data_IF_466967544606
#
_entry.id   IF_466967544606
#
_cell.length_a   1.000
_cell.length_b   1.000
_cell.length_c   1.000
_cell.angle_alpha   90.00
_cell.angle_beta   90.00
_cell.angle_gamma   90.00
#
_symmetry.space_group_name_H-M   'P 1'
#
loop_
_entity.id
_entity.type
_entity.pdbx_description
1 polymer ?
#
# COMPACT_ATOMS: atom_id res chain seq x y z
N UNK A 1 7.59 3.71 -82.14
CA UNK A 1 7.76 5.78 -81.50
C UNK A 1 8.58 5.46 -80.37
N UNK A 2 9.75 5.84 -80.12
CA UNK A 2 10.58 5.34 -79.45
C UNK A 2 11.10 5.41 -77.73
N UNK A 3 11.25 4.96 -77.27
CA UNK A 3 13.26 4.76 -76.87
C UNK A 3 13.30 6.35 -76.12
N UNK A 4 14.19 5.56 -74.99
CA UNK A 4 15.61 4.99 -75.12
C UNK A 4 16.21 4.34 -73.54
N UNK A 5 16.43 2.87 -73.17
CA UNK A 5 17.75 2.51 -72.29
C UNK A 5 18.72 3.31 -72.28
N UNK A 6 19.67 3.59 -71.36
CA UNK A 6 20.95 2.27 -71.52
C UNK A 6 21.17 3.15 -69.63
N UNK A 7 22.21 2.38 -68.90
CA UNK A 7 22.72 1.36 -68.41
C UNK A 7 24.43 1.30 -68.38
N UNK A 8 25.02 0.63 -67.00
CA UNK A 8 25.95 0.08 -67.00
C UNK A 8 27.07 1.56 -66.59
N UNK A 9 27.75 1.11 -65.38
CA UNK A 9 29.36 0.80 -65.03
C UNK A 9 30.54 1.33 -65.38
N UNK A 10 31.16 1.53 -64.59
CA UNK A 10 32.05 0.74 -63.51
C UNK A 10 33.32 1.56 -63.24
N UNK A 11 34.05 1.52 -62.01
CA UNK A 11 35.47 0.95 -61.99
C UNK A 11 36.27 2.88 -61.56
N UNK A 12 36.68 3.12 -60.52
CA UNK A 12 38.37 2.68 -59.92
C UNK A 12 39.22 3.54 -60.00
N UNK A 13 40.18 4.00 -58.87
CA UNK A 13 41.23 4.31 -58.64
C UNK A 13 41.08 5.73 -57.49
N UNK A 14 41.87 5.89 -56.79
CA UNK A 14 43.13 5.48 -56.18
C UNK A 14 43.64 6.06 -54.72
N UNK A 15 44.38 5.29 -54.08
CA UNK A 15 45.60 6.06 -53.32
C UNK A 15 45.02 6.06 -51.87
N UNK A 16 45.54 5.25 -50.82
CA UNK A 16 46.83 4.95 -50.18
C UNK A 16 46.90 5.88 -49.41
N UNK A 17 47.36 5.61 -48.29
CA UNK A 17 48.13 5.19 -47.08
C UNK A 17 48.12 4.88 -45.86
N UNK A 18 48.14 3.60 -44.97
CA UNK A 18 49.17 2.91 -44.33
C UNK A 18 48.62 3.64 -42.72
N UNK A 19 48.50 2.27 -41.98
CA UNK A 19 49.14 0.90 -41.55
C UNK A 19 49.42 1.84 -40.18
N UNK A 20 50.22 1.38 -38.95
CA UNK A 20 49.97 -0.23 -38.64
C UNK A 20 49.68 -1.18 -37.21
N UNK A 21 49.05 -2.02 -37.56
CA UNK A 21 48.78 -3.46 -36.64
C UNK A 21 50.21 -3.90 -36.16
N UNK A 22 50.33 -4.31 -35.00
CA UNK A 22 51.08 -5.79 -34.76
C UNK A 22 50.12 -5.88 -33.21
N UNK A 23 49.30 -7.34 -33.07
CA UNK A 23 49.77 -8.17 -32.63
C UNK A 23 50.38 -9.18 -31.51
N UNK A 24 49.78 -9.70 -30.55
CA UNK A 24 50.03 -10.68 -30.22
C UNK A 24 51.12 -11.23 -28.50
N UNK A 25 50.13 -12.24 -27.52
CA UNK A 25 51.03 -12.52 -26.70
C UNK A 25 50.24 -12.53 -25.48
N UNK A 26 50.15 -13.54 -24.78
CA UNK A 26 49.76 -14.05 -23.15
C UNK A 26 50.83 -15.43 -22.88
N UNK A 27 50.54 -16.20 -22.13
CA UNK A 27 50.38 -15.78 -20.87
C UNK A 27 51.58 -16.20 -19.98
N UNK A 28 52.05 -15.34 -18.85
CA UNK A 28 52.82 -15.69 -17.51
C UNK A 28 53.00 -15.30 -16.17
N UNK A 29 52.86 -16.04 -14.92
CA UNK A 29 52.57 -15.83 -13.70
C UNK A 29 53.87 -15.01 -13.07
N UNK A 30 53.47 -14.47 -12.23
CA UNK A 30 54.66 -14.20 -10.91
C UNK A 30 53.75 -13.61 -9.88
N UNK A 31 53.04 -13.84 -8.74
CA UNK A 31 53.12 -13.64 -7.03
C UNK A 31 54.50 -13.00 -6.71
N UNK A 32 53.70 -12.25 -5.31
CA UNK A 32 53.28 -11.43 -4.99
C UNK A 32 54.48 -10.04 -4.17
N UNK A 33 54.48 -8.68 -4.14
CA UNK A 33 55.05 -8.15 -3.05
C UNK A 33 54.66 -7.47 -2.00
N UNK A 34 54.80 -7.17 -1.09
CA UNK A 34 54.16 -6.50 0.20
C UNK A 34 53.32 -5.16 0.20
N UNK A 35 52.65 -4.76 0.82
CA UNK A 35 52.43 -3.68 2.04
C UNK A 35 52.77 -2.34 1.69
N UNK A 36 52.29 -1.48 1.76
CA UNK A 36 51.17 -0.76 2.70
C UNK A 36 50.37 0.06 3.22
N UNK A 37 49.14 -0.31 3.81
CA UNK A 37 47.67 0.16 4.06
C UNK A 37 47.84 1.54 4.44
N UNK A 38 47.56 2.74 4.45
CA UNK A 38 47.64 4.03 4.71
C UNK A 38 45.91 4.13 5.68
N UNK A 39 45.49 3.63 6.52
CA UNK A 39 43.77 4.15 7.24
C UNK A 39 43.62 5.56 7.18
N UNK A 40 42.72 6.17 6.71
CA UNK A 40 42.11 7.60 7.06
C UNK A 40 41.62 7.08 8.32
N UNK A 41 41.35 7.64 8.94
CA UNK A 41 40.81 7.65 10.87
C UNK A 41 39.61 8.96 10.36
N UNK A 42 38.51 8.48 10.13
CA UNK A 42 36.66 9.44 10.68
C UNK A 42 36.89 9.24 12.13
N UNK A 43 37.18 10.21 13.03
CA UNK A 43 36.31 10.56 14.26
C UNK A 43 34.65 10.39 14.22
N UNK A 44 34.16 8.76 14.94
CA UNK A 44 33.07 9.37 15.76
C UNK A 44 33.07 9.19 16.91
N UNK A 45 32.36 10.18 17.44
CA UNK A 45 32.15 10.78 19.03
C UNK A 45 31.46 9.28 19.89
N UNK A 46 32.20 8.84 20.82
CA UNK A 46 32.60 7.88 21.58
C UNK A 46 31.25 8.01 22.72
N UNK A 47 30.31 7.16 23.02
CA UNK A 47 29.23 7.35 23.77
C UNK A 47 27.90 6.71 22.90
N UNK A 48 27.60 5.58 23.15
CA UNK A 48 26.77 5.00 23.13
C UNK A 48 26.66 3.24 22.11
N UNK A 49 28.04 2.75 22.23
CA UNK A 49 28.49 1.61 21.02
C UNK A 49 29.49 0.31 22.42
N UNK A 50 29.03 0.39 23.47
CA UNK A 50 29.51 -0.58 24.75
C UNK A 50 28.49 -1.09 24.97
N UNK A 51 27.49 -2.21 24.63
CA UNK A 51 26.43 -3.34 25.05
C UNK A 51 25.59 -4.39 24.30
N UNK A 52 26.15 -4.19 23.01
CA UNK A 52 25.70 -4.85 21.90
C UNK A 52 25.91 -6.22 21.16
N UNK A 53 27.45 -6.54 22.18
CA UNK A 53 28.06 -8.21 21.64
C UNK A 53 28.14 -8.91 22.78
N UNK A 54 27.07 -9.08 23.53
CA UNK A 54 27.34 -10.78 24.15
C UNK A 54 26.20 -11.13 24.72
N UNK A 55 25.10 -12.16 23.65
CA UNK A 55 24.00 -12.35 24.08
C UNK A 55 23.42 -13.42 22.99
N UNK A 56 24.51 -14.21 22.44
CA UNK A 56 23.73 -15.02 21.05
C UNK A 56 23.94 -16.79 22.11
N UNK A 57 23.77 -16.88 23.03
CA UNK A 57 23.69 -18.28 24.03
C UNK A 57 22.93 -17.71 25.03
N UNK A 58 21.72 -17.55 25.12
CA UNK A 58 20.56 -17.50 25.82
C UNK A 58 19.76 -18.75 24.78
N UNK A 59 18.88 -19.91 26.15
CA UNK A 59 18.03 -20.72 25.29
C UNK A 59 16.56 -20.22 24.72
N UNK A 60 16.52 -20.44 24.02
CA UNK A 60 15.03 -20.20 23.24
C UNK A 60 14.01 -19.72 24.41
N UNK A 61 13.38 -18.43 24.54
CA UNK A 61 12.65 -18.61 26.14
C UNK A 61 10.99 -19.27 25.78
N UNK A 62 11.08 -20.23 26.26
CA UNK A 62 10.00 -21.25 26.64
C UNK A 62 8.50 -20.68 25.78
N UNK A 63 8.28 -21.28 24.94
CA UNK A 63 7.13 -20.92 24.06
C UNK A 63 6.24 -19.82 25.17
N UNK A 64 5.32 -19.06 24.81
CA UNK A 64 4.49 -18.44 25.98
C UNK A 64 3.31 -19.56 25.57
N UNK A 65 3.25 -20.16 26.91
CA UNK A 65 2.15 -20.73 27.44
C UNK A 65 1.22 -19.47 28.24
N UNK A 66 -0.31 -19.69 27.75
CA UNK A 66 -1.31 -19.56 28.63
C UNK A 66 -0.63 -19.55 30.00
N UNK A 67 -0.45 -18.74 31.25
CA UNK A 67 -0.18 -19.32 32.53
C UNK A 67 -1.90 -19.95 33.46
N UNK A 68 -2.13 -20.59 34.37
CA UNK A 68 -3.60 -20.67 34.46
C UNK A 68 -3.80 -19.51 35.67
N UNK A 69 -2.87 -18.68 35.64
CA UNK A 69 -2.97 -17.58 36.38
C UNK A 69 -3.36 -15.91 35.09
N UNK A 70 -2.53 -16.72 34.25
CA UNK A 70 -3.09 -15.64 32.83
C UNK A 70 -4.06 -16.48 32.07
N UNK A 71 -5.09 -16.84 32.85
CA UNK A 71 -6.72 -17.25 32.35
C UNK A 71 -6.98 -16.05 32.26
N UNK A 72 -7.71 -15.73 31.25
CA UNK A 72 -7.99 -14.40 30.36
C UNK A 72 -9.30 -13.86 31.99
N UNK A 73 -8.87 -13.85 32.83
CA UNK A 73 -9.90 -13.38 33.62
C UNK A 73 -10.47 -12.29 32.93
N UNK A 74 -12.06 -12.52 32.89
CA UNK A 74 -12.87 -11.23 32.31
C UNK A 74 -12.89 -9.97 32.84
N UNK A 75 -11.88 -9.59 33.42
CA UNK A 75 -11.83 -7.88 34.16
C UNK A 75 -11.54 -7.52 33.19
N UNK A 76 -10.74 -7.89 31.68
CA UNK A 76 -10.35 -6.80 31.34
C UNK A 76 -11.67 -6.45 29.87
N UNK A 77 -12.67 -7.01 30.02
CA UNK A 77 -13.71 -7.78 28.95
C UNK A 77 -15.09 -6.77 29.75
N UNK A 78 -14.91 -5.62 30.15
CA UNK A 78 -15.78 -4.72 30.30
C UNK A 78 -15.57 -2.83 30.19
N UNK A 79 -14.64 -3.63 29.15
CA UNK A 79 -14.52 -2.20 28.08
C UNK A 79 -15.15 -2.01 26.76
N UNK A 80 -16.65 -2.27 26.58
CA UNK A 80 -17.23 -1.41 25.68
C UNK A 80 -16.62 -2.41 24.22
N UNK A 81 -16.00 -3.32 23.91
CA UNK A 81 -15.86 -3.65 22.76
C UNK A 81 -17.29 -3.69 21.88
N UNK A 82 -17.00 -4.33 20.73
CA UNK A 82 -17.97 -4.54 19.46
C UNK A 82 -18.38 -5.90 19.68
N UNK A 83 -19.22 -6.49 20.03
CA UNK A 83 -19.44 -8.22 20.14
C UNK A 83 -20.18 -8.30 18.76
N UNK A 84 -21.00 -7.68 18.03
CA UNK A 84 -21.40 -8.02 16.45
C UNK A 84 -21.31 -6.79 15.62
N UNK A 85 -20.98 -7.00 14.50
CA UNK A 85 -20.97 -6.17 13.32
C UNK A 85 -21.39 -4.98 13.62
N UNK A 86 -23.20 -5.49 13.91
CA UNK A 86 -23.86 -4.14 14.13
C UNK A 86 -23.55 -3.15 15.12
N UNK A 87 -22.75 -3.78 16.14
CA UNK A 87 -22.45 -2.44 16.93
C UNK A 87 -20.64 -1.95 16.58
N UNK A 88 -19.94 -2.35 16.02
CA UNK A 88 -18.89 -1.61 15.04
C UNK A 88 -19.50 -0.49 13.84
N UNK A 89 -20.43 -1.02 13.25
CA UNK A 89 -21.15 -0.19 12.32
C UNK A 89 -21.77 1.21 13.00
N UNK A 90 -22.59 0.70 14.26
CA UNK A 90 -22.94 1.73 15.16
C UNK A 90 -22.03 2.55 15.31
N UNK A 91 -20.47 2.29 16.09
CA UNK A 91 -19.64 3.13 16.87
C UNK A 91 -18.91 3.83 15.33
N UNK A 92 -18.62 3.31 14.20
CA UNK A 92 -18.25 3.73 12.92
C UNK A 92 -19.21 5.20 12.80
N UNK A 93 -21.13 4.92 12.94
CA UNK A 93 -21.51 6.09 12.23
C UNK A 93 -21.82 6.99 14.17
N UNK A 94 -21.51 6.74 14.73
CA UNK A 94 -21.28 7.72 15.80
C UNK A 94 -20.16 8.60 15.90
N UNK A 95 -19.20 7.85 15.42
CA UNK A 95 -17.71 8.95 15.45
C UNK A 95 -17.25 9.43 14.40
N UNK A 96 -17.60 8.92 13.28
CA UNK A 96 -17.46 9.58 12.37
C UNK A 96 -18.92 9.95 11.60
N UNK A 97 -19.89 10.07 11.71
CA UNK A 97 -21.25 10.66 11.31
C UNK A 97 -22.06 10.85 12.06
N UNK A 98 -22.36 11.16 12.85
CA UNK A 98 -23.06 11.62 14.21
C UNK A 98 -22.62 12.62 14.51
N UNK A 99 -23.43 13.66 14.38
CA UNK A 99 -23.34 15.46 14.80
C UNK A 99 -23.22 15.11 16.01
N UNK A 100 -22.17 15.10 16.49
CA UNK A 100 -21.94 15.54 18.08
C UNK A 100 -22.29 16.94 18.26
N UNK A 101 -23.44 17.33 18.90
CA UNK A 101 -23.52 18.31 19.19
C UNK A 101 -22.24 19.13 20.45
N UNK A 102 -21.64 19.39 19.45
CA UNK A 102 -20.23 20.51 19.79
C UNK A 102 -19.86 21.88 18.65
N UNK A 103 -19.95 23.04 19.32
CA UNK A 103 -19.30 24.14 19.03
C UNK A 103 -19.42 24.04 16.90
N UNK A 104 -19.74 25.33 16.72
CA UNK A 104 -20.04 26.10 15.18
C UNK A 104 -18.74 25.45 14.39
N UNK A 105 -17.53 25.43 14.95
CA UNK A 105 -16.03 25.51 14.83
C UNK A 105 -15.99 24.18 14.10
N UNK A 106 -16.60 22.96 14.64
CA UNK A 106 -16.33 21.62 14.24
C UNK A 106 -17.31 21.47 13.31
N UNK A 107 -18.22 21.49 13.15
CA UNK A 107 -19.09 21.50 12.04
C UNK A 107 -18.34 22.11 10.78
N UNK A 108 -18.30 23.47 10.55
CA UNK A 108 -17.78 24.30 9.65
C UNK A 108 -16.29 23.12 9.08
N UNK A 109 -15.72 22.69 9.98
CA UNK A 109 -14.49 21.88 10.37
C UNK A 109 -14.77 20.65 8.75
N UNK A 110 -15.67 19.77 9.23
CA UNK A 110 -16.41 18.79 8.37
C UNK A 110 -16.69 19.14 7.42
N UNK A 111 -17.89 20.60 6.94
CA UNK A 111 -18.06 20.94 5.77
C UNK A 111 -16.78 21.13 4.93
N UNK A 112 -15.80 22.43 5.26
CA UNK A 112 -14.64 22.22 4.60
C UNK A 112 -13.93 21.09 4.25
N UNK A 113 -13.69 20.38 5.01
CA UNK A 113 -13.35 18.98 4.67
C UNK A 113 -13.53 18.04 3.69
N UNK A 114 -15.35 17.93 3.49
CA UNK A 114 -15.98 17.53 2.41
C UNK A 114 -15.83 18.44 1.09
N UNK A 115 -15.86 19.72 1.30
CA UNK A 115 -15.58 20.55 0.41
C UNK A 115 -14.53 20.49 -0.71
N UNK A 116 -13.25 20.44 0.06
CA UNK A 116 -12.07 19.91 -0.27
C UNK A 116 -12.34 18.83 -1.11
N UNK A 117 -12.27 17.26 -0.41
CA UNK A 117 -12.15 16.39 -1.37
C UNK A 117 -13.29 16.47 -2.67
N UNK A 118 -14.62 16.90 -1.99
CA UNK A 118 -15.15 17.06 -3.79
C UNK A 118 -14.74 17.97 -4.56
N UNK A 119 -13.93 19.29 -4.46
CA UNK A 119 -13.26 20.16 -5.31
C UNK A 119 -12.15 19.23 -5.74
N UNK A 120 -11.33 18.54 -5.18
CA UNK A 120 -10.24 17.18 -5.11
C UNK A 120 -10.76 16.85 -6.25
N UNK A 121 -11.74 15.37 -5.95
CA UNK A 121 -12.47 15.17 -7.19
C UNK A 121 -12.71 15.49 -8.67
N UNK A 122 -13.49 16.73 -8.46
CA UNK A 122 -13.75 17.58 -9.58
C UNK A 122 -12.41 18.30 -10.70
N UNK A 123 -11.56 18.23 -9.76
CA UNK A 123 -9.96 18.57 -10.49
C UNK A 123 -9.40 17.61 -11.33
N UNK A 124 -9.63 16.28 -10.59
CA UNK A 124 -9.22 14.65 -10.96
C UNK A 124 -10.31 14.92 -12.46
N UNK A 125 -11.44 14.32 -12.39
CA UNK A 125 -11.93 14.60 -13.49
C UNK A 125 -12.14 15.58 -14.22
N UNK A 126 -11.84 16.71 -13.91
CA UNK A 126 -11.36 17.77 -15.23
C UNK A 126 -10.18 17.70 -16.06
N UNK A 127 -8.97 17.28 -15.13
CA UNK A 127 -7.67 16.86 -15.93
C UNK A 127 -7.99 16.00 -16.92
N UNK A 128 -9.19 14.62 -16.71
CA UNK A 128 -9.42 13.36 -17.40
C UNK A 128 -10.47 13.22 -18.42
N UNK A 129 -11.23 14.61 -18.13
CA UNK A 129 -12.24 14.59 -19.05
C UNK A 129 -12.23 15.07 -20.35
N UNK A 130 -10.87 15.59 -20.96
CA UNK A 130 -10.67 16.07 -22.34
C UNK A 130 -9.75 16.01 -23.35
N UNK A 131 -9.47 14.28 -22.83
CA UNK A 131 -8.07 13.90 -23.03
C UNK A 131 -7.91 12.87 -24.41
N UNK A 132 -7.79 13.69 -25.78
CA UNK A 132 -7.53 12.63 -26.88
C UNK A 132 -6.15 11.93 -27.12
N UNK A 133 -5.47 11.83 -25.63
CA UNK A 133 -4.21 11.23 -25.66
C UNK A 133 -2.81 12.17 -25.88
N UNK A 134 -2.12 12.05 -26.77
CA UNK A 134 -0.39 12.80 -26.74
C UNK A 134 -0.71 14.11 -27.38
N UNK A 135 -0.32 15.03 -26.35
CA UNK A 135 0.38 16.75 -26.85
C UNK A 135 -0.24 17.43 -25.69
N UNK A 136 -0.55 18.94 -25.95
CA UNK A 136 -1.09 20.14 -24.78
C UNK A 136 -1.72 19.29 -24.22
N UNK A 137 -2.80 18.31 -23.38
CA UNK A 137 -3.33 17.72 -22.89
C UNK A 137 -2.92 17.09 -22.13
N UNK A 138 -1.78 15.82 -22.61
CA UNK A 138 -1.11 15.46 -21.73
C UNK A 138 0.13 16.45 -20.35
N UNK A 139 0.23 17.75 -21.12
CA UNK A 139 0.94 18.61 -20.61
C UNK A 139 -0.23 18.74 -19.08
N UNK A 140 -1.20 19.42 -19.65
CA UNK A 140 -2.25 19.23 -18.48
C UNK A 140 -1.91 18.41 -17.72
N UNK A 141 -2.34 17.60 -18.04
CA UNK A 141 -2.86 15.84 -16.84
C UNK A 141 -1.52 15.98 -16.21
N UNK A 142 -0.31 16.15 -16.85
CA UNK A 142 1.29 15.98 -15.62
C UNK A 142 1.33 17.03 -14.14
N UNK A 143 0.84 18.17 -15.30
CA UNK A 143 0.79 19.52 -14.68
C UNK A 143 -0.08 19.84 -13.24
N UNK A 144 -1.45 19.02 -14.07
CA UNK A 144 -2.85 18.96 -13.09
C UNK A 144 -2.60 18.24 -12.01
N UNK A 145 -2.15 16.36 -12.30
CA UNK A 145 -1.71 15.60 -11.52
C UNK A 145 -1.25 16.05 -10.32
N UNK A 146 0.28 16.43 -11.18
CA UNK A 146 1.18 17.32 -9.93
C UNK A 146 0.74 18.28 -8.37
N UNK A 147 0.09 19.25 -9.15
CA UNK A 147 -0.30 20.46 -8.32
C UNK A 147 -1.51 19.34 -7.23
N UNK A 148 -2.32 18.58 -7.87
CA UNK A 148 -3.45 17.88 -7.19
C UNK A 148 -2.89 17.08 -6.29
N UNK A 149 -1.77 15.89 -6.51
CA UNK A 149 -1.37 15.22 -5.82
C UNK A 149 -0.26 16.37 -4.51
N UNK A 150 0.03 17.23 -4.88
CA UNK A 150 0.87 17.74 -3.71
C UNK A 150 -0.33 18.81 -3.24
N UNK A 151 -1.25 19.29 -3.50
CA UNK A 151 -2.52 19.76 -3.00
C UNK A 151 -3.21 18.50 -1.67
N UNK A 152 -3.01 17.84 -2.36
CA UNK A 152 -3.83 16.29 -1.45
C UNK A 152 -2.79 15.94 -0.10
N UNK A 153 -1.63 15.90 -0.70
CA UNK A 153 0.11 15.71 0.51
C UNK A 153 -0.01 16.90 1.43
N UNK A 154 0.08 17.96 0.81
CA UNK A 154 -0.08 18.94 2.19
C UNK A 154 -0.98 19.10 2.67
N UNK A 155 -2.25 18.58 2.51
CA UNK A 155 -3.46 18.28 2.94
C UNK A 155 -3.25 17.32 4.27
N UNK A 156 -2.55 16.13 3.71
CA UNK A 156 -2.57 15.17 4.72
C UNK A 156 -1.34 15.47 5.56
N UNK A 157 -0.37 16.43 5.33
CA UNK A 157 0.53 16.96 6.85
C UNK A 157 -0.09 17.84 7.66
N UNK A 158 -0.81 18.49 7.14
CA UNK A 158 -2.16 19.37 7.93
C UNK A 158 -2.39 19.05 9.28
N UNK A 159 -3.29 17.37 8.02
CA UNK A 159 -4.30 17.03 9.05
C UNK A 159 -3.62 16.20 9.76
N UNK A 160 -2.38 15.65 10.19
CA UNK A 160 -1.22 14.50 11.10
C UNK A 160 -1.32 13.47 10.62
N UNK A 161 -1.72 13.27 9.45
CA UNK A 161 -1.92 12.28 8.86
C UNK A 161 -0.66 11.66 8.13
N UNK A 162 0.24 12.52 7.47
CA UNK A 162 1.62 12.62 7.21
C UNK A 162 2.63 13.43 8.00
N UNK A 163 3.59 12.88 8.32
CA UNK A 163 5.03 13.39 8.32
C UNK A 163 5.12 14.31 7.11
N UNK A 164 6.33 14.85 7.45
CA UNK A 164 7.52 16.11 6.35
C UNK A 164 7.64 14.76 5.29
N UNK A 165 8.54 13.80 5.31
CA UNK A 165 8.93 12.85 4.71
C UNK A 165 7.30 12.50 4.14
N UNK A 166 6.49 12.00 5.00
CA UNK A 166 5.70 11.25 4.21
C UNK A 166 5.03 12.16 3.08
N UNK A 167 4.64 13.44 3.46
CA UNK A 167 3.97 14.62 2.48
C UNK A 167 5.27 14.20 1.09
N UNK A 168 5.79 14.41 1.32
CA UNK A 168 6.73 14.46 0.23
C UNK A 168 6.88 13.09 -0.66
N UNK A 169 6.89 12.01 -0.12
CA UNK A 169 6.31 10.50 -0.55
C UNK A 169 5.17 10.21 -1.14
N UNK A 170 4.08 11.04 -0.65
CA UNK A 170 2.66 11.22 -0.63
C UNK A 170 2.47 12.17 -2.36
N UNK A 171 2.83 13.05 -2.22
CA UNK A 171 3.42 14.02 -3.86
C UNK A 171 3.36 13.44 -4.49
N UNK A 172 4.36 12.29 -4.81
CA UNK A 172 5.28 11.76 -6.07
C UNK A 172 4.36 10.31 -6.19
N UNK A 173 3.64 9.58 -5.21
CA UNK A 173 3.01 8.89 -5.11
C UNK A 173 1.82 9.45 -6.13
N UNK A 174 1.32 10.27 -5.80
CA UNK A 174 -0.03 11.02 -5.63
C UNK A 174 -0.53 11.18 -7.65
N UNK A 175 1.07 12.01 -7.24
CA UNK A 175 1.43 12.74 -8.84
C UNK A 175 0.58 11.21 -9.99
N UNK A 176 1.97 10.67 -9.67
CA UNK A 176 1.91 9.46 -10.95
C UNK A 176 0.36 8.43 -10.64
N UNK A 177 0.05 8.28 -9.61
CA UNK A 177 -1.55 7.32 -9.66
C UNK A 177 -2.44 8.40 -10.41
N UNK A 178 -2.50 9.98 -10.15
CA UNK A 178 -3.53 11.03 -10.19
C UNK A 178 -3.53 11.15 -11.63
N UNK A 179 -2.32 11.03 -11.97
CA UNK A 179 -1.89 10.96 -13.76
C UNK A 179 -2.28 10.04 -14.38
N UNK A 180 -2.44 8.71 -14.09
CA UNK A 180 -2.93 7.55 -14.72
C UNK A 180 -4.27 7.64 -15.25
N UNK A 181 -5.20 8.47 -14.57
CA UNK A 181 -6.82 8.16 -14.57
C UNK A 181 -7.44 8.76 -13.40
N UNK A 182 -8.90 8.88 -13.59
CA UNK A 182 -9.97 8.82 -12.60
C UNK A 182 -10.17 7.49 -11.05
N UNK A 183 -10.18 6.62 -12.27
CA UNK A 183 -10.55 5.44 -11.77
C UNK A 183 -8.90 5.34 -10.27
N UNK A 184 -7.66 5.07 -11.26
CA UNK A 184 -6.63 4.71 -10.10
C UNK A 184 -6.72 6.08 -8.81
N UNK A 185 -7.29 7.25 -9.42
CA UNK A 185 -6.74 8.77 -8.55
C UNK A 185 -7.57 8.70 -7.07
N UNK A 186 -9.20 8.39 -7.76
CA UNK A 186 -10.15 7.59 -6.63
C UNK A 186 -9.99 6.66 -5.91
N UNK A 187 -9.46 5.15 -6.22
CA UNK A 187 -9.23 4.20 -5.37
C UNK A 187 -7.92 4.81 -4.56
N UNK A 188 -7.05 5.60 -4.55
CA UNK A 188 -6.06 6.06 -3.90
C UNK A 188 -6.74 6.76 -2.70
N UNK A 189 -7.95 7.92 -3.06
CA UNK A 189 -7.87 8.83 -2.51
C UNK A 189 -8.92 8.19 -1.60
N UNK A 190 -9.95 6.54 -2.36
CA UNK A 190 -10.82 6.14 -0.90
C UNK A 190 -9.94 5.63 0.00
N UNK A 191 -8.84 4.49 -0.46
CA UNK A 191 -7.03 4.28 0.62
C UNK A 191 -7.38 4.95 1.63
N UNK A 192 -6.89 6.45 1.23
CA UNK A 192 -6.30 7.32 1.98
C UNK A 192 -6.94 7.68 3.27
N UNK A 193 -8.11 8.46 2.61
CA UNK A 193 -8.78 8.56 3.47
C UNK A 193 -9.74 7.80 4.24
N UNK A 194 -10.15 6.62 3.40
CA UNK A 194 -10.96 5.99 4.94
C UNK A 194 -10.02 5.12 5.71
N UNK A 195 -9.57 4.76 5.19
CA UNK A 195 -8.49 4.31 6.23
C UNK A 195 -8.03 5.04 6.81
N UNK A 196 -7.68 5.85 6.64
CA UNK A 196 -7.21 7.40 7.94
C UNK A 196 -8.46 7.77 8.71
N UNK A 197 -9.47 7.22 8.20
CA UNK A 197 -10.57 7.15 9.20
C UNK A 197 -10.82 6.54 9.73
N UNK A 198 -10.46 4.94 9.35
CA UNK A 198 -10.99 3.81 10.55
C UNK A 198 -9.85 3.84 11.46
N UNK A 199 -8.35 4.37 11.73
CA UNK A 199 -7.68 4.88 12.66
C UNK A 199 -8.03 5.14 14.00
N UNK A 200 -9.26 6.28 13.69
CA UNK A 200 -9.67 6.95 14.70
C UNK A 200 -10.81 6.33 15.47
N UNK A 201 -11.27 5.30 14.54
CA UNK A 201 -12.35 4.89 15.28
C UNK A 201 -11.90 4.11 16.45
N UNK A 202 -12.87 4.49 17.55
CA UNK A 202 -12.55 3.58 19.15
C UNK A 202 -11.41 3.82 19.44
N UNK A 203 -10.59 5.32 19.22
CA UNK A 203 -9.28 5.77 19.44
C UNK A 203 -8.84 5.78 21.00
N UNK A 204 -10.06 5.76 21.71
CA UNK A 204 -9.84 5.69 23.24
C UNK A 204 -9.96 4.26 24.05
N UNK A 205 -10.48 3.38 23.06
CA UNK A 205 -10.39 1.95 23.19
C UNK A 205 -9.07 0.94 22.69
N UNK A 206 -8.65 1.76 21.58
CA UNK A 206 -7.40 1.80 21.12
C UNK A 206 -6.20 1.99 22.20
N UNK A 207 -6.21 3.22 22.65
CA UNK A 207 -5.21 3.75 23.57
C UNK A 207 -4.76 2.83 24.70
N UNK A 208 -5.31 1.67 24.62
CA UNK A 208 -5.16 0.82 25.94
C UNK A 208 -3.76 -0.50 25.30
N UNK A 209 -4.18 -0.75 24.03
CA UNK A 209 -4.09 -1.69 23.43
C UNK A 209 -2.70 -1.42 22.56
N UNK A 210 -2.82 -0.19 21.80
CA UNK A 210 -1.83 0.04 21.27
C UNK A 210 -0.15 0.63 21.61
N UNK A 211 0.61 0.50 21.14
CA UNK A 211 2.02 0.33 21.65
C UNK A 211 2.46 1.96 21.08
N UNK A 212 2.17 2.50 20.19
CA UNK A 212 2.37 3.93 19.56
C UNK A 212 1.54 4.78 19.49
N UNK A 213 0.59 4.54 20.24
CA UNK A 213 -0.47 5.70 20.92
C UNK A 213 -0.04 7.05 21.60
N UNK A 214 0.35 7.84 21.07
CA UNK A 214 0.33 8.87 21.85
C UNK A 214 -1.22 9.99 21.82
N UNK A 215 -0.92 10.77 22.95
CA UNK A 215 -1.87 11.52 23.39
C UNK A 215 -1.93 12.53 22.38
N UNK A 216 -3.15 12.35 20.96
CA UNK A 216 -3.08 13.83 20.24
C UNK A 216 -2.70 13.39 18.85
N UNK A 217 -1.79 12.04 18.70
CA UNK A 217 -1.81 11.75 17.31
C UNK A 217 -2.29 10.57 16.63
N UNK A 218 -3.70 10.33 17.04
CA UNK A 218 -4.86 9.20 17.22
C UNK A 218 -4.41 9.33 15.72
N UNK A 219 -3.50 7.67 15.22
CA UNK A 219 -3.06 6.84 13.99
C UNK A 219 -2.16 7.21 13.72
N UNK A 220 -1.14 7.73 14.17
CA UNK A 220 0.10 8.31 13.79
C UNK A 220 0.55 8.72 12.68
N UNK A 221 1.83 9.95 12.19
CA UNK A 221 1.68 10.23 10.96
C UNK A 221 2.67 8.93 9.96
N UNK A 222 2.15 8.91 9.25
CA UNK A 222 2.81 7.89 8.22
C UNK A 222 4.04 8.62 7.62
N UNK A 223 5.36 7.98 7.68
CA UNK A 223 6.34 8.26 6.98
C UNK A 223 6.89 8.33 5.62
N UNK A 224 7.64 8.67 5.16
CA UNK A 224 7.69 8.06 3.69
C UNK A 224 8.08 6.40 3.86
N UNK A 225 8.22 5.52 4.55
CA UNK A 225 8.60 4.29 4.66
C UNK A 225 7.40 3.31 4.40
N UNK A 226 6.32 4.26 5.16
CA UNK A 226 4.89 3.41 4.36
C UNK A 226 4.00 4.09 3.51
N UNK A 227 4.37 5.50 3.34
CA UNK A 227 4.06 5.57 1.89
C UNK A 227 4.35 5.13 0.50
N UNK A 228 5.56 4.63 0.53
CA UNK A 228 6.46 4.13 -0.67
C UNK A 228 6.03 2.24 -0.79
N UNK A 229 5.82 1.77 0.61
CA UNK A 229 5.53 0.42 0.56
C UNK A 229 4.15 0.25 0.34
N UNK A 230 3.02 1.23 0.74
CA UNK A 230 2.07 1.20 0.37
C UNK A 230 1.31 1.63 -1.14
N UNK A 231 2.13 2.76 -1.87
CA UNK A 231 1.72 2.93 -3.03
C UNK A 231 2.44 3.18 -4.18
N UNK A 232 4.11 2.84 -3.88
CA UNK A 232 5.13 2.80 -5.08
C UNK A 232 4.70 1.59 -6.16
N UNK A 233 4.26 0.45 -5.58
CA UNK A 233 3.97 -0.53 -6.50
C UNK A 233 2.59 -0.17 -7.59
N UNK A 234 1.48 0.26 -6.32
CA UNK A 234 0.38 0.41 -7.19
C UNK A 234 0.18 1.76 -8.41
N UNK A 235 1.01 2.42 -7.75
CA UNK A 235 1.88 3.40 -8.76
C UNK A 235 2.43 3.51 -10.14
N UNK A 236 3.08 2.25 -9.92
CA UNK A 236 3.75 1.54 -11.10
C UNK A 236 2.63 1.24 -12.23
N UNK A 237 2.28 0.33 -11.49
CA UNK A 237 0.69 -0.67 -12.27
C UNK A 237 0.22 0.38 -12.58
N UNK A 238 -0.17 1.16 -12.28
CA UNK A 238 -1.46 2.66 -13.06
C UNK A 238 -0.51 3.09 -13.87
N UNK A 239 0.60 3.72 -14.36
CA UNK A 239 1.25 4.32 -14.71
C UNK A 239 1.31 3.27 -16.12
N UNK A 240 2.18 2.15 -16.03
CA UNK A 240 2.16 0.81 -17.18
C UNK A 240 1.01 0.99 -17.14
N UNK A 241 -0.19 0.39 -17.11
CA UNK A 241 -1.67 0.76 -17.28
C UNK A 241 -2.13 1.85 -18.12
N UNK A 242 -1.99 3.01 -17.65
CA UNK A 242 -2.09 4.52 -18.47
C UNK A 242 -1.06 4.73 -19.91
N UNK A 243 0.06 4.26 -19.81
CA UNK A 243 1.21 4.20 -21.31
C UNK A 243 0.79 3.20 -21.93
N UNK A 244 0.39 2.09 -21.61
CA UNK A 244 0.16 0.97 -22.67
C UNK A 244 -1.15 1.13 -23.46
N UNK A 245 -2.19 1.84 -22.66
CA UNK A 245 -3.48 2.56 -23.33
C UNK A 245 -3.55 3.60 -23.98
N UNK A 246 -2.68 4.55 -23.76
CA UNK A 246 -2.71 6.32 -24.22
C UNK A 246 -3.34 7.05 -23.70
N UNK A 247 -4.10 6.00 -22.68
CA UNK A 247 -5.42 7.29 -21.90
C UNK A 247 -5.45 6.48 -20.74
N UNK A 248 -6.44 6.96 -19.64
CA UNK A 248 -6.53 7.04 -18.47
C UNK A 248 -7.99 6.06 -18.27
N UNK A 249 -8.98 5.73 -19.67
CA UNK A 249 -10.06 5.05 -19.29
C UNK A 249 -10.22 3.92 -20.45
N UNK A 250 -9.56 2.73 -19.95
CA UNK A 250 -10.30 1.20 -20.80
C UNK A 250 -11.04 0.42 -20.36
N UNK A 251 -11.88 -0.21 -21.17
CA UNK A 251 -12.77 -1.52 -20.39
C UNK A 251 -12.01 -2.56 -19.70
N UNK A 252 -11.93 -3.08 -19.22
CA UNK A 252 -10.76 -4.39 -18.47
C UNK A 252 -11.70 -5.11 -19.53
N UNK A 253 -11.27 -6.16 -19.98
CA UNK A 253 -11.58 -7.26 -20.97
C UNK A 253 -10.93 -7.91 -21.22
N UNK A 254 -11.41 -9.41 -21.76
CA UNK A 254 -10.49 -10.88 -21.85
C UNK A 254 -9.49 -10.35 -22.61
N UNK A 255 -9.01 -9.80 -23.67
CA UNK A 255 -8.96 -10.07 -24.91
C UNK A 255 -7.57 -8.70 -24.56
N UNK A 256 -7.24 -8.19 -23.45
CA UNK A 256 -6.47 -7.24 -23.35
C UNK A 256 -5.70 -7.98 -22.50
N UNK A 257 -4.30 -7.92 -23.41
CA UNK A 257 -3.35 -9.01 -22.72
C UNK A 257 -2.47 -8.10 -21.49
N UNK A 258 -3.05 -7.56 -21.68
CA UNK A 258 -1.73 -6.19 -20.62
C UNK A 258 -2.59 -5.35 -19.27
N UNK A 259 -3.38 -4.50 -19.96
CA UNK A 259 -4.43 -3.75 -19.30
C UNK A 259 -5.03 -4.49 -17.68
N UNK A 260 -5.71 -5.15 -18.49
CA UNK A 260 -6.77 -6.26 -17.61
C UNK A 260 -5.98 -6.40 -16.66
N UNK A 261 -4.79 -7.07 -16.38
CA UNK A 261 -3.80 -7.80 -15.58
C UNK A 261 -2.90 -6.48 -14.82
N UNK A 262 -2.87 -6.04 -15.38
CA UNK A 262 -1.99 -4.63 -14.26
C UNK A 262 -3.86 -3.70 -13.48
N UNK A 263 -4.64 -3.66 -14.15
CA UNK A 263 -5.60 -3.49 -13.39
C UNK A 263 -6.70 -3.70 -11.98
N UNK A 264 -6.18 -5.34 -12.27
CA UNK A 264 -6.66 -6.25 -11.14
C UNK A 264 -5.44 -6.36 -10.39
N UNK A 265 -3.81 -6.22 -10.44
CA UNK A 265 -3.05 -6.44 -9.69
C UNK A 265 -2.74 -5.11 -8.84
N UNK A 266 -3.39 -3.60 -9.72
CA UNK A 266 -3.42 -2.14 -8.94
C UNK A 266 -4.53 -2.66 -7.71
N UNK A 267 -5.67 -3.51 -8.01
CA UNK A 267 -7.30 -3.34 -7.20
C UNK A 267 -6.60 -4.74 -6.36
N UNK A 268 -6.05 -5.42 -6.25
CA UNK A 268 -5.79 -6.36 -5.36
C UNK A 268 -4.67 -5.91 -4.36
N UNK A 269 -3.25 -5.18 -5.00
CA UNK A 269 -2.93 -4.45 -3.97
C UNK A 269 -3.40 -3.32 -2.68
N UNK A 270 -4.45 -2.04 -3.39
CA UNK A 270 -4.96 -1.53 -2.87
C UNK A 270 -5.68 -2.35 -1.39
N UNK A 271 -6.61 -3.43 -2.58
CA UNK A 271 -7.67 -4.10 -1.59
C UNK A 271 -7.13 -4.94 -0.73
N UNK A 272 -5.70 -5.34 -0.89
CA UNK A 272 -4.85 -5.87 0.42
C UNK A 272 -4.82 -5.03 1.70
N UNK A 273 -4.06 -3.82 1.11
CA UNK A 273 -3.74 -2.96 1.94
C UNK A 273 -4.50 -2.55 2.76
N UNK A 274 -5.94 -2.24 2.20
CA UNK A 274 -6.95 -1.85 2.76
C UNK A 274 -7.64 -2.57 3.42
N UNK A 275 -7.55 -3.81 3.21
CA UNK A 275 -8.17 -4.95 3.67
C UNK A 275 -7.60 -5.04 5.21
N UNK A 276 -6.08 -5.06 5.37
CA UNK A 276 -5.10 -5.15 6.08
C UNK A 276 -5.80 -4.57 7.16
N UNK A 277 -5.31 -3.50 6.91
CA UNK A 277 -6.13 -1.40 7.45
C UNK A 277 -7.05 -1.36 8.31
N UNK A 278 -8.01 -2.03 7.59
CA UNK A 278 -9.33 -2.17 8.13
C UNK A 278 -9.65 -3.15 9.19
N UNK A 279 -8.88 -4.81 9.49
CA UNK A 279 -8.68 -5.42 9.87
C UNK A 279 -8.41 -5.28 11.16
N UNK A 280 -6.69 -4.81 11.51
CA UNK A 280 -6.70 -4.53 12.63
C UNK A 280 -6.96 -3.49 13.53
N UNK A 281 -7.57 -2.27 12.56
CA UNK A 281 -8.05 -1.38 13.05
C UNK A 281 -9.49 -1.37 13.95
N UNK A 282 -9.93 -2.33 13.18
CA UNK A 282 -11.81 -2.61 13.82
C UNK A 282 -11.37 -3.82 14.48
N UNK A 283 -10.19 -4.68 13.84
CA UNK A 283 -10.58 -6.09 14.33
C UNK A 283 -10.18 -6.12 16.07
N UNK A 284 -9.12 -5.67 16.54
CA UNK A 284 -8.48 -4.70 17.66
C UNK A 284 -10.02 -4.38 19.00
N UNK A 285 -10.92 -3.78 18.27
CA UNK A 285 -12.42 -3.60 18.70
C UNK A 285 -13.09 -4.87 19.02
N UNK A 286 -12.59 -5.95 18.29
CA UNK A 286 -13.78 -7.31 19.12
C UNK A 286 -13.64 -8.16 20.15
N UNK A 287 -14.83 -7.81 20.67
CA UNK A 287 -14.96 -8.83 22.06
C UNK A 287 -15.20 -9.90 21.95
N UNK A 288 -14.64 -10.93 20.63
CA UNK A 288 -13.97 -11.58 20.65
C UNK A 288 -12.51 -12.14 20.67
N UNK A 289 -11.86 -12.70 21.27
CA UNK A 289 -10.38 -12.75 21.72
C UNK A 289 -9.95 -13.12 20.32
N UNK A 290 -8.58 -12.32 20.14
CA UNK A 290 -8.17 -13.29 18.82
C UNK A 290 -7.30 -14.31 18.65
N UNK A 291 -7.35 -14.92 17.57
CA UNK A 291 -6.72 -16.66 17.56
C UNK A 291 -6.07 -16.04 16.55
N UNK A 292 -4.85 -16.98 16.71
CA UNK A 292 -3.62 -17.33 15.73
C UNK A 292 -3.77 -17.70 14.70
N UNK A 293 -3.02 -16.89 13.53
CA UNK A 293 -3.69 -17.84 11.91
C UNK A 293 -2.70 -19.28 11.97
N UNK A 294 -1.86 -19.18 12.10
CA UNK A 294 -0.80 -20.42 12.12
C UNK A 294 -1.30 -21.84 13.29
N UNK A 295 -2.20 -21.25 14.63
CA UNK A 295 -2.41 -22.29 15.49
C UNK A 295 -3.72 -21.46 15.88
N UNK A 296 -4.86 -21.83 15.41
CA UNK A 296 -6.17 -21.60 15.24
C UNK A 296 -6.94 -21.86 17.04
N UNK A 297 -6.44 -22.87 17.28
CA UNK A 297 -6.67 -22.94 19.03
C UNK A 297 -6.20 -22.18 20.50
N UNK A 298 -5.18 -21.39 19.57
CA UNK A 298 -4.40 -20.68 20.51
C UNK A 298 -5.25 -19.18 20.38
N UNK A 299 -5.50 -18.68 21.30
CA UNK A 299 -6.01 -17.64 21.69
C UNK A 299 -4.83 -16.13 22.11
N UNK A 300 -4.57 -15.01 21.53
CA UNK A 300 -3.86 -14.28 21.71
C UNK A 300 -4.50 -13.59 22.85
N UNK A 301 -3.16 -12.00 22.86
CA UNK A 301 -4.22 -10.54 23.27
C UNK A 301 -4.55 -10.12 21.84
N UNK A 302 -5.23 -8.76 22.14
CA UNK A 302 -5.65 -7.60 20.74
C UNK A 302 -4.27 -7.19 20.81
N UNK A 303 -3.73 -6.91 19.41
CA UNK A 303 -2.60 -6.04 19.14
C UNK A 303 -1.57 -7.47 18.55
N UNK A 304 -1.79 -8.61 18.45
CA UNK A 304 -0.59 -9.72 18.16
C UNK A 304 -0.32 -9.58 16.93
N UNK A 305 0.36 -9.59 16.30
CA UNK A 305 0.78 -10.11 14.61
C UNK A 305 0.03 -11.52 14.13
N UNK A 306 -0.52 -11.61 13.17
CA UNK A 306 -0.99 -12.88 13.02
C UNK A 306 -2.59 -13.17 13.93
N UNK A 307 -2.30 -12.40 14.49
CA UNK A 307 -4.30 -12.31 15.63
C UNK A 307 -5.41 -11.92 14.64
N UNK A 308 -6.18 -13.36 14.47
CA UNK A 308 -7.80 -12.91 13.60
C UNK A 308 -8.87 -12.97 14.49
N UNK A 309 -9.85 -12.13 14.15
CA UNK A 309 -11.03 -11.92 14.88
C UNK A 309 -11.97 -11.90 13.73
N UNK A 310 -13.32 -12.64 13.95
CA UNK A 310 -14.23 -12.61 12.85
C UNK A 310 -14.96 -11.19 12.66
N UNK A 311 -14.96 -10.02 13.14
CA UNK A 311 -14.77 -8.38 12.84
C UNK A 311 -13.69 -8.38 12.17
N UNK A 312 -12.57 -8.67 12.46
CA UNK A 312 -11.54 -8.29 11.37
C UNK A 312 -11.33 -8.74 9.97
N UNK A 313 -11.91 -9.54 9.94
CA UNK A 313 -12.19 -10.80 8.56
C UNK A 313 -13.67 -9.90 7.71
N UNK A 314 -14.43 -9.39 8.64
CA UNK A 314 -15.21 -8.55 8.16
C UNK A 314 -14.98 -7.47 7.43
N UNK A 315 -14.46 -6.58 8.30
CA UNK A 315 -13.75 -5.39 8.34
C UNK A 315 -13.08 -5.29 6.94
N UNK A 316 -12.00 -6.50 6.65
CA UNK A 316 -10.86 -6.83 5.75
C UNK A 316 -11.77 -6.78 4.43
N UNK A 317 -13.04 -7.93 3.91
CA UNK A 317 -13.54 -7.34 3.18
C UNK A 317 -14.70 -6.46 3.09
N UNK A 318 -14.67 -5.62 3.74
CA UNK A 318 -15.31 -4.05 3.71
C UNK A 318 -14.28 -3.01 3.08
N UNK A 319 -12.77 -3.32 3.73
CA UNK A 319 -12.21 -2.57 3.41
C UNK A 319 -11.62 -2.67 2.04
N UNK A 320 -10.94 -3.84 1.54
CA UNK A 320 -11.10 -4.28 -0.41
C UNK A 320 -12.19 -4.01 -0.55
N UNK A 321 -13.74 -4.09 -0.66
CA UNK A 321 -14.72 -3.81 -1.27
C UNK A 321 -14.51 -2.51 -1.05
N UNK A 322 -14.72 -1.15 -0.49
CA UNK A 322 -14.17 -0.34 -0.26
C UNK A 322 -13.33 0.43 -1.90
N UNK A 323 -11.79 -0.12 -1.83
CA UNK A 323 -11.38 -0.38 -3.09
C UNK A 323 -11.71 -0.70 -4.13
N UNK A 324 -12.25 -1.87 -4.24
CA UNK A 324 -13.48 -2.27 -5.61
C UNK A 324 -14.47 -1.41 -5.95
N UNK A 325 -15.13 -0.68 -5.27
CA UNK A 325 -16.30 0.39 -5.39
C UNK A 325 -15.70 1.36 -5.86
N UNK A 326 -14.30 2.23 -5.02
CA UNK A 326 -14.04 3.36 -5.60
C UNK A 326 -13.22 3.15 -7.06
N UNK A 327 -12.43 1.76 -7.63
CA UNK A 327 -12.55 1.66 -8.93
C UNK A 327 -13.41 1.68 -9.79
N UNK A 328 -14.11 1.12 -9.53
CA UNK A 328 -15.60 0.82 -10.29
C UNK A 328 -16.46 2.60 -10.68
N UNK A 329 -16.76 2.87 -10.03
CA UNK A 329 -17.29 4.38 -9.42
C UNK A 329 -16.32 4.87 -10.78
N UNK A 330 -15.22 5.15 -10.23
CA UNK A 330 -14.47 5.82 -11.08
C UNK A 330 -14.79 5.66 -12.34
N UNK A 331 -14.86 4.31 -12.95
CA UNK A 331 -15.13 4.21 -14.26
C UNK A 331 -16.42 4.87 -14.76
N UNK A 332 -16.96 5.18 -14.55
CA UNK A 332 -18.36 5.32 -14.71
C UNK A 332 -18.76 7.04 -14.72
N UNK A 333 -17.90 7.53 -13.72
CA UNK A 333 -17.53 8.88 -13.43
C UNK A 333 -17.49 10.00 -15.17
N UNK A 334 -16.40 9.50 -15.95
CA UNK A 334 -15.78 10.13 -16.75
C UNK A 334 -16.83 9.81 -17.99
N UNK A 335 -17.27 8.48 -17.85
CA UNK A 335 -18.22 8.41 -19.37
C UNK A 335 -19.48 9.14 -18.80
N UNK A 336 -20.19 9.45 -17.78
CA UNK A 336 -21.13 10.03 -17.49
C UNK A 336 -21.64 11.53 -17.88
N UNK A 337 -20.33 12.10 -16.94
CA UNK A 337 -20.02 13.52 -17.54
C UNK A 337 -19.68 14.10 -18.85
N UNK A 338 -19.30 13.13 -19.82
CA UNK A 338 -19.54 13.41 -21.14
C UNK A 338 -20.17 12.91 -22.05
N UNK A 339 -21.13 12.34 -21.60
CA UNK A 339 -23.07 11.99 -21.94
C UNK A 339 -22.32 10.94 -22.70
N UNK A 340 -21.25 10.00 -22.71
CA UNK A 340 -20.98 8.71 -23.46
C UNK A 340 -21.91 7.86 -22.30
N UNK A 341 -23.33 7.63 -22.61
CA UNK A 341 -23.79 6.65 -22.13
C UNK A 341 -23.98 5.23 -22.18
N UNK A 342 -23.60 4.78 -23.59
CA UNK A 342 -23.47 3.63 -24.13
C UNK A 342 -21.82 2.98 -23.61
N UNK A 343 -20.97 3.70 -23.14
CA UNK A 343 -19.65 3.35 -22.28
C UNK A 343 -19.55 3.44 -20.77
N UNK A 344 -20.85 4.30 -20.37
CA UNK A 344 -20.94 3.68 -19.01
C UNK A 344 -21.62 2.95 -18.39
N UNK A 345 -22.98 2.25 -19.86
CA UNK A 345 -23.44 0.99 -19.00
C UNK A 345 -22.48 0.06 -19.51
N UNK A 346 -21.42 -0.09 -20.35
CA UNK A 346 -20.75 -1.34 -20.48
C UNK A 346 -19.40 -0.85 -19.52
N UNK A 347 -19.17 -0.15 -18.77
CA UNK A 347 -18.44 -0.09 -17.21
C UNK A 347 -19.33 -0.75 -16.58
N UNK A 348 -20.94 -0.07 -16.24
CA UNK A 348 -21.41 -0.51 -15.20
C UNK A 348 -21.55 -2.17 -15.13
N UNK A 349 -21.43 -2.88 -16.50
CA UNK A 349 -21.24 -4.26 -16.23
C UNK A 349 -19.73 -4.95 -15.44
N UNK A 350 -19.23 -3.61 -15.32
CA UNK A 350 -17.47 -4.61 -14.37
C UNK A 350 -17.98 -3.97 -12.89
N UNK A 351 -18.79 -4.27 -12.65
CA UNK A 351 -19.52 -4.65 -11.33
C UNK A 351 -18.23 -6.16 -11.10
N UNK A 352 -18.27 -6.92 -11.17
CA UNK A 352 -16.77 -8.15 -10.48
C UNK A 352 -15.94 -7.53 -9.59
N UNK A 353 -15.70 -6.32 -10.32
CA UNK A 353 -14.42 -5.69 -9.75
C UNK A 353 -14.48 -5.58 -7.79
N UNK A 354 -15.96 -5.88 -7.92
CA UNK A 354 -16.58 -5.48 -6.47
C UNK A 354 -16.19 -6.36 -5.67
N UNK A 355 -16.22 -8.03 -5.84
CA UNK A 355 -16.19 -9.05 -5.62
C UNK A 355 -14.78 -9.59 -5.35
N UNK A 356 -13.95 -8.98 -6.80
CA UNK A 356 -12.38 -9.14 -6.76
C UNK A 356 -11.84 -8.27 -5.40
N UNK A 357 -11.96 -6.93 -5.30
CA UNK A 357 -11.75 -6.14 -4.62
C UNK A 357 -12.43 -6.88 -2.85
N UNK A 358 -13.35 -7.18 -2.67
CA UNK A 358 -13.77 -7.59 -1.54
C UNK A 358 -12.93 -9.33 -1.21
N UNK A 359 -12.60 -9.69 -2.20
CA UNK A 359 -12.07 -10.94 -1.66
C UNK A 359 -10.51 -10.73 -1.43
N UNK A 360 -9.95 -9.89 -2.31
CA UNK A 360 -8.45 -9.52 -2.40
C UNK A 360 -8.19 -8.77 -0.80
N UNK A 361 -8.75 -8.57 -0.14
CA UNK A 361 -9.12 -7.90 1.08
C UNK A 361 -8.84 -8.83 2.35
N UNK A 362 -9.67 -9.94 1.81
CA UNK A 362 -9.79 -10.91 3.20
C UNK A 362 -9.11 -11.38 2.96
N UNK A 363 -8.18 -12.21 1.62
CA UNK A 363 -7.13 -13.14 0.62
C UNK A 363 -5.96 -12.48 1.67
N UNK A 364 -5.44 -11.15 1.25
CA UNK A 364 -4.56 -10.16 1.77
C UNK A 364 -4.36 -10.15 2.63
N UNK A 365 -5.70 -9.54 3.77
CA UNK A 365 -5.17 -9.55 5.24
C UNK A 365 -5.11 -11.32 5.98
N UNK A 366 -5.71 -12.35 5.35
CA UNK A 366 -5.00 -13.63 5.98
C UNK A 366 -3.42 -13.97 5.45
N UNK A 367 -3.20 -13.37 4.18
CA UNK A 367 -1.93 -13.73 3.96
C UNK A 367 -0.80 -12.65 4.69
N UNK A 368 -0.86 -11.71 4.99
CA UNK A 368 -0.44 -10.82 6.62
C UNK A 368 -0.34 -11.17 7.57
N UNK A 369 -1.43 -11.74 7.95
CA UNK A 369 -1.61 -12.00 9.21
C UNK A 369 -0.41 -13.58 9.66
N UNK A 370 -0.79 -14.23 7.86
CA UNK A 370 0.52 -15.58 8.18
C UNK A 370 2.03 -14.83 8.43
N UNK A 371 1.95 -14.07 6.93
CA UNK A 371 3.33 -13.12 7.28
C UNK A 371 3.46 -12.61 9.00
N UNK A 372 2.78 -12.22 9.19
CA UNK A 372 2.87 -11.36 11.04
C UNK A 372 3.24 -12.12 11.44
N UNK A 373 2.45 -13.84 11.94
CA UNK A 373 2.76 -14.52 12.64
C UNK A 373 3.78 -15.35 12.35
N UNK A 374 4.42 -15.74 11.57
CA UNK A 374 5.76 -16.49 11.29
C UNK A 374 7.17 -15.48 11.18
N UNK A 375 7.00 -14.06 10.68
CA UNK A 375 8.10 -13.25 10.26
C UNK A 375 7.94 -12.28 10.74
N UNK A 376 7.35 -11.90 11.50
CA UNK A 376 7.27 -10.04 11.55
C UNK A 376 7.32 -10.75 14.00
N UNK A 377 7.98 -9.93 14.85
CA UNK A 377 8.12 -9.97 15.74
C UNK A 377 6.98 -9.46 16.67
N UNK A 378 6.19 -10.28 17.81
CA UNK A 378 5.38 -9.96 18.70
C UNK A 378 5.72 -10.73 19.82
N UNK A 379 6.06 -9.66 20.72
CA UNK A 379 6.12 -9.64 22.36
C UNK A 379 4.83 -8.96 23.21
N UNK A 380 4.46 -9.63 24.69
CA UNK A 380 4.16 -9.06 25.64
C UNK A 380 5.28 -8.17 26.60
N UNK A 381 5.11 -6.40 26.52
CA UNK A 381 5.66 -6.46 27.79
C UNK A 381 4.46 -5.80 29.03
N UNK A 382 5.27 -6.42 29.95
CA UNK A 382 4.95 -6.34 31.83
C UNK A 382 4.67 -5.24 32.24
N UNK A 383 5.55 -4.08 31.72
CA UNK A 383 5.96 -2.64 32.34
C UNK A 383 4.89 -1.74 31.39
N UNK A 384 4.33 -2.35 30.49
CA UNK A 384 3.80 -1.23 29.55
C UNK A 384 2.72 -1.94 29.67
N UNK A 385 2.46 -3.37 29.83
CA UNK A 385 0.80 -4.19 29.83
C UNK A 385 0.56 -4.28 28.27
N UNK A 386 1.22 -4.53 27.46
CA UNK A 386 0.72 -4.56 26.00
C UNK A 386 1.96 -5.17 25.34
N UNK A 387 0.93 -5.67 23.43
CA UNK A 387 1.83 -6.38 22.85
C UNK A 387 2.98 -4.81 22.03
N UNK A 388 3.85 -5.43 21.84
CA UNK A 388 5.00 -4.77 21.44
C UNK A 388 5.67 -5.17 20.53
N UNK A 389 6.19 -4.36 19.16
CA UNK A 389 6.71 -4.86 17.97
C UNK A 389 8.31 -5.18 17.87
N UNK A 390 9.04 -4.38 19.55
CA UNK A 390 10.41 -4.70 19.37
C UNK A 390 11.15 -5.55 20.94
N UNK A 391 11.70 -6.49 20.91
CA UNK A 391 12.38 -7.08 21.48
C UNK A 391 13.11 -6.22 22.91
N UNK A 392 13.04 -6.17 24.04
CA UNK A 392 13.39 -6.21 25.43
C UNK A 392 13.44 -6.69 26.58
N UNK A 393 14.30 -5.87 27.73
CA UNK A 393 14.54 -6.83 28.74
C UNK A 393 13.02 -7.18 29.66
N UNK A 394 12.01 -6.18 29.81
CA UNK A 394 10.62 -6.60 30.21
C UNK A 394 9.62 -7.04 29.00
N UNK A 395 10.47 -7.58 27.83
CA UNK A 395 9.38 -8.35 26.63
C UNK A 395 9.44 -9.96 26.82
N UNK A 396 8.03 -10.58 26.64
CA UNK A 396 8.26 -12.20 26.62
C UNK A 396 7.65 -11.94 25.48
N UNK A 397 8.65 -12.80 24.45
CA UNK A 397 8.16 -13.23 23.09
C UNK A 397 6.57 -14.69 22.77
N UNK A 398 5.67 -14.06 21.93
CA UNK A 398 4.59 -14.40 22.15
C UNK A 398 4.63 -14.67 20.48
N UNK A 399 5.14 -14.12 19.68
CA UNK A 399 4.99 -14.99 18.02
C UNK A 399 5.90 -14.09 17.22
N UNK A 400 5.92 -15.32 15.70
CA UNK A 400 7.00 -14.59 14.87
C UNK A 400 8.60 -14.23 15.36
N UNK A 401 9.31 -14.26 14.30
CA UNK A 401 10.56 -13.98 13.85
C UNK A 401 10.95 -12.06 13.79
N UNK A 402 11.84 -11.82 14.33
CA UNK A 402 12.12 -10.50 14.19
C UNK A 402 13.37 -10.05 12.65
N UNK A 403 12.43 -10.66 11.92
CA UNK A 403 12.95 -10.72 10.62
C UNK A 403 12.39 -9.38 9.86
N UNK A 404 11.15 -9.47 9.62
CA UNK A 404 10.69 -8.43 8.88
C UNK A 404 9.85 -7.09 9.70
N UNK A 405 9.52 -5.60 9.38
CA UNK A 405 9.10 -4.90 9.75
C UNK A 405 7.40 -4.74 9.38
N UNK A 406 6.44 -3.98 10.18
CA UNK A 406 5.19 -3.95 9.82
C UNK A 406 5.22 -3.60 8.16
N UNK A 407 5.74 -2.54 7.77
CA UNK A 407 5.39 -2.18 6.62
C UNK A 407 6.22 -2.59 5.49
N UNK A 408 7.13 -4.11 5.61
CA UNK A 408 8.04 -4.83 5.13
C UNK A 408 6.87 -6.07 5.11
N UNK A 409 6.15 -6.66 5.61
CA UNK A 409 5.11 -7.79 5.84
C UNK A 409 3.73 -7.37 4.79
N UNK A 410 3.35 -5.79 4.98
CA UNK A 410 2.56 -5.56 4.26
C UNK A 410 2.75 -5.01 3.02
N UNK A 411 4.26 -4.62 2.47
CA UNK A 411 4.65 -4.66 1.23
C UNK A 411 4.45 -6.08 0.44
N UNK A 412 4.76 -6.98 1.18
CA UNK A 412 4.81 -8.67 0.63
C UNK A 412 4.07 -9.01 0.33
N UNK A 413 2.64 -8.68 0.91
CA UNK A 413 1.18 -9.34 1.21
C UNK A 413 0.59 -8.68 -0.29
N UNK A 414 0.90 -7.41 -0.27
CA UNK A 414 0.20 -6.68 -1.04
C UNK A 414 0.90 -6.92 -2.72
N UNK A 415 2.30 -6.81 -2.47
CA UNK A 415 3.07 -7.55 -3.85
C UNK A 415 2.25 -9.10 -4.12
N UNK A 416 2.07 -9.80 -3.25
CA UNK A 416 1.32 -11.37 -3.47
C UNK A 416 0.42 -11.27 -4.00
N UNK A 417 -0.07 -10.20 -3.77
CA UNK A 417 -2.03 -10.12 -3.64
C UNK A 417 -2.23 -9.86 -4.85
N UNK A 418 -1.37 -8.47 -5.55
CA UNK A 418 -1.17 -7.90 -6.61
C UNK A 418 -0.59 -9.26 -7.81
N UNK A 419 0.12 -10.23 -7.43
CA UNK A 419 0.75 -10.82 -8.66
C UNK A 419 -0.23 -12.10 -8.87
N UNK A 420 -1.48 -12.68 -7.38
CA UNK A 420 -1.42 -13.47 -8.08
C UNK A 420 -3.01 -12.98 -9.02
N UNK A 421 -3.41 -11.58 -8.72
CA UNK A 421 -4.55 -10.92 -9.55
C UNK A 421 -3.95 -11.02 -10.72
N UNK A 422 -2.46 -10.46 -11.01
CA UNK A 422 -1.77 -10.23 -12.44
C UNK A 422 -2.24 -11.55 -13.43
N UNK A 423 -1.17 -12.54 -12.24
CA UNK A 423 -1.63 -13.99 -13.87
C UNK A 423 -2.63 -14.75 -13.45
N UNK A 424 -3.60 -14.42 -12.41
CA UNK A 424 -4.66 -14.93 -12.24
C UNK A 424 -5.62 -14.39 -13.50
N UNK A 425 -5.69 -13.39 -13.56
CA UNK A 425 -6.55 -12.80 -15.11
C UNK A 425 -6.21 -13.16 -16.67
N UNK A 426 -4.78 -13.66 -16.39
CA UNK A 426 -3.84 -14.24 -17.65
C UNK A 426 -4.62 -15.46 -17.77
N UNK A 427 -4.28 -16.16 -16.73
CA UNK A 427 -5.40 -17.49 -16.30
C UNK A 427 -6.28 -18.24 -16.29
N UNK A 428 -7.06 -17.27 -16.21
CA UNK A 428 -8.82 -17.68 -16.23
C UNK A 428 -9.14 -16.97 -17.63
N UNK A 429 -8.19 -16.60 -18.63
CA UNK A 429 -8.01 -16.68 -19.95
C UNK A 429 -8.69 -16.13 -21.02
N UNK A 430 -8.30 -15.84 -22.02
CA UNK A 430 -8.26 -15.99 -23.62
C UNK A 430 -8.07 -15.00 -24.36
N UNK A 431 -7.22 -14.98 -25.63
CA UNK A 431 -6.81 -16.08 -26.41
C UNK A 431 -4.73 -15.50 -26.10
N UNK A 432 -4.05 -16.04 -26.36
CA UNK A 432 -2.74 -15.90 -26.43
C UNK A 432 -2.66 -15.99 -28.81
N UNK A 433 -2.12 -15.01 -28.89
CA UNK A 433 -2.08 -14.18 -30.13
C UNK A 433 -1.14 -16.18 -31.02
#
# INVERSE_FOLDING_TARGET
MPARRFVESSDAHGGSSRRRAATLGGPAALAPAHAPRRTTRLRASAGDAADAADSNDSPDPAPWEPRPSDSIASDSIDAGGCETVGDAVALIRAELFARKTDSDVSVEGKKRSKRTLLIALVALVAIHVRDPGWGIWNTIRVVGSLALGVGLAARGLKSGSLDASGAASAALVGWGTLYAGVRFGLTLGVFFFASSAMTRVGSKIKARVDEHHEKGKEGGARNWIQVLANGLVPTFLAMGYAFATGGPEHLLGVTNAFETPLAAAFIGYYACCGGDTWASELGVLSATPPRLITSPNTVVKPGTNGGVTPLGLVASGAGGLAVGLAFYLGGLIVPLVTGRFELALRFATQWPVLAIGAGAGIVGSLVDSVLGATVQFSGYCSKRERMVSTPGPSVTKVSGLNFLSNSMVNFVSAVLCATVLYFGTIAVGLPRP
#
